data_IF_870095102797
#
_entry.id   IF_870095102797
#
_cell.length_a   1.000
_cell.length_b   1.000
_cell.length_c   1.000
_cell.angle_alpha   90.00
_cell.angle_beta   90.00
_cell.angle_gamma   90.00
#
_symmetry.space_group_name_H-M   'P 1'
#
loop_
_entity.id
_entity.type
_entity.pdbx_description
1 polymer ?
#
# COMPACT_ATOMS: atom_id res chain seq x y z
N UNK A 1 5.50 -1.02 25.65
CA UNK A 1 4.53 -0.16 26.66
C UNK A 1 3.13 -0.19 26.40
N UNK A 2 2.17 -0.95 26.90
CA UNK A 2 0.63 -1.42 26.70
C UNK A 2 0.09 -0.13 27.62
N UNK A 3 -0.72 0.92 26.37
CA UNK A 3 -1.34 1.75 27.36
C UNK A 3 -2.86 1.51 27.41
N UNK A 4 -3.49 0.64 28.09
CA UNK A 4 -4.43 0.34 28.56
C UNK A 4 -5.23 1.31 28.50
N UNK A 5 -6.48 0.91 27.39
CA UNK A 5 -7.66 1.82 27.12
C UNK A 5 -8.66 2.38 28.62
N UNK A 6 -8.30 2.88 29.29
CA UNK A 6 -8.99 3.22 30.33
C UNK A 6 -9.19 4.58 30.76
N UNK A 7 -7.96 5.65 30.40
CA UNK A 7 -7.83 7.01 30.94
C UNK A 7 -7.44 7.92 29.73
N UNK A 8 -8.45 8.26 29.02
CA UNK A 8 -7.54 9.49 27.98
C UNK A 8 -6.24 10.54 28.43
N UNK A 9 -6.77 10.83 29.59
CA UNK A 9 -6.24 11.96 29.99
C UNK A 9 -4.31 11.20 30.69
N UNK A 10 -4.80 9.71 31.41
CA UNK A 10 -3.35 9.07 31.72
C UNK A 10 -2.74 8.80 30.40
N UNK A 11 -3.17 8.15 29.25
CA UNK A 11 -2.47 7.97 28.10
C UNK A 11 -2.03 8.87 27.44
N UNK A 12 -2.22 9.98 27.51
CA UNK A 12 -2.13 11.22 26.75
C UNK A 12 -0.96 11.79 27.53
N UNK A 13 -0.77 11.96 28.98
CA UNK A 13 0.67 11.75 29.69
C UNK A 13 1.56 10.83 29.69
N UNK A 14 1.54 9.66 29.85
CA UNK A 14 2.30 8.80 29.26
C UNK A 14 2.95 8.75 27.64
N UNK A 15 2.13 8.94 26.81
CA UNK A 15 2.72 9.17 25.65
C UNK A 15 3.69 9.87 25.61
N UNK A 16 3.91 10.71 25.99
CA UNK A 16 5.45 11.64 25.67
C UNK A 16 6.89 10.95 25.65
N UNK A 17 6.37 10.40 27.08
CA UNK A 17 7.57 9.15 27.92
C UNK A 17 7.89 8.08 26.58
N UNK A 18 7.26 7.91 25.62
CA UNK A 18 7.57 7.12 24.85
C UNK A 18 8.11 7.22 23.22
N UNK A 19 8.06 8.10 23.19
CA UNK A 19 8.67 8.89 22.15
C UNK A 19 10.18 8.97 22.14
N UNK A 20 11.17 9.17 21.10
CA UNK A 20 12.51 9.72 20.40
C UNK A 20 12.70 9.94 19.65
N UNK A 21 13.77 10.89 19.72
CA UNK A 21 14.49 11.36 18.30
C UNK A 21 13.18 12.23 17.77
N UNK A 22 12.92 12.17 16.18
CA UNK A 22 12.07 13.32 15.76
C UNK A 22 10.74 13.23 16.57
N UNK A 23 10.63 12.20 16.88
CA UNK A 23 8.52 12.02 17.77
C UNK A 23 9.11 12.83 18.36
N UNK A 24 9.85 12.88 19.52
CA UNK A 24 9.90 14.05 20.92
C UNK A 24 9.65 15.05 20.17
N UNK A 25 10.50 15.45 19.24
CA UNK A 25 10.94 16.82 18.98
C UNK A 25 9.41 17.41 18.00
N UNK A 26 8.91 16.60 17.50
CA UNK A 26 7.14 16.92 16.91
C UNK A 26 6.20 17.37 17.92
N UNK A 27 6.26 16.49 19.11
CA UNK A 27 5.49 16.60 19.95
C UNK A 27 5.72 17.74 20.75
N UNK A 28 6.97 18.02 20.58
CA UNK A 28 7.13 19.55 21.27
C UNK A 28 6.86 20.74 20.79
N UNK A 29 6.30 20.30 19.37
CA UNK A 29 5.74 21.57 18.44
C UNK A 29 4.13 21.75 18.68
N UNK A 30 3.68 21.24 18.90
CA UNK A 30 2.34 20.93 19.24
C UNK A 30 1.68 22.47 19.93
N UNK A 31 0.41 22.97 19.77
CA UNK A 31 0.03 24.28 19.86
C UNK A 31 -0.53 23.89 21.55
N UNK A 32 -0.46 24.33 22.48
CA UNK A 32 -1.16 24.13 23.66
C UNK A 32 -2.73 23.65 23.39
N UNK A 33 -3.28 22.88 24.24
CA UNK A 33 -5.03 22.44 24.34
C UNK A 33 -5.22 21.99 22.52
N UNK A 34 -4.12 21.50 21.86
CA UNK A 34 -4.32 20.91 20.63
C UNK A 34 -4.52 19.58 20.87
N UNK A 35 -4.42 19.03 21.44
CA UNK A 35 -5.29 17.14 21.68
C UNK A 35 -5.54 17.35 23.03
N UNK A 36 -7.22 16.76 22.83
CA UNK A 36 -8.13 16.93 24.15
C UNK A 36 -8.14 15.43 24.40
N UNK A 37 -8.26 14.30 23.68
CA UNK A 37 -7.72 12.74 23.80
C UNK A 37 -6.94 12.13 23.38
N UNK A 38 -6.67 10.95 23.90
CA UNK A 38 -5.64 10.05 23.22
C UNK A 38 -6.05 9.90 21.72
N UNK A 39 -7.05 10.03 21.56
CA UNK A 39 -7.63 9.72 19.80
C UNK A 39 -7.17 11.01 18.90
N UNK A 40 -7.12 12.09 19.55
CA UNK A 40 -6.54 13.35 19.14
C UNK A 40 -5.21 13.08 18.50
N UNK A 41 -4.30 12.54 19.73
CA UNK A 41 -3.09 12.51 19.86
C UNK A 41 -2.67 11.32 18.78
N UNK A 42 -3.27 10.01 18.82
CA UNK A 42 -2.91 9.00 17.74
C UNK A 42 -3.50 9.27 16.79
N UNK A 43 -4.66 9.93 15.95
CA UNK A 43 -4.49 10.57 14.93
C UNK A 43 -3.70 11.69 14.16
N UNK A 44 -3.25 12.52 15.33
CA UNK A 44 -1.93 13.93 14.39
C UNK A 44 -0.64 12.73 14.64
N UNK A 45 -0.42 11.66 15.52
CA UNK A 45 0.78 11.57 15.42
C UNK A 45 0.77 10.34 13.60
N UNK A 46 -0.12 9.48 14.15
CA UNK A 46 -0.46 9.07 12.95
C UNK A 46 -0.46 9.75 11.03
N UNK A 47 -0.99 10.94 11.04
CA UNK A 47 -0.76 12.36 10.15
C UNK A 47 0.67 12.44 10.17
N UNK A 48 1.37 12.77 11.04
CA UNK A 48 2.62 13.18 11.31
C UNK A 48 3.60 12.07 10.67
N UNK A 49 3.95 11.04 11.25
CA UNK A 49 4.49 10.03 11.40
C UNK A 49 4.27 8.87 10.44
N UNK A 50 2.81 8.52 9.95
CA UNK A 50 2.06 8.03 8.74
C UNK A 50 2.18 8.57 7.45
N UNK A 51 2.89 9.23 7.30
CA UNK A 51 3.09 9.99 5.86
C UNK A 51 3.40 8.76 4.48
N UNK A 52 2.05 8.12 4.89
CA UNK A 52 2.15 6.96 3.69
C UNK A 52 0.67 6.31 4.18
N UNK A 53 -0.09 6.57 4.97
CA UNK A 53 -0.88 6.02 5.40
C UNK A 53 -2.27 5.94 4.25
N UNK A 54 -2.07 6.69 2.86
CA UNK A 54 -3.62 7.17 1.65
C UNK A 54 -2.79 5.96 0.71
N UNK A 55 -1.58 5.87 0.86
CA UNK A 55 -0.82 4.66 0.20
C UNK A 55 -1.24 3.43 1.33
N UNK A 56 -2.84 2.90 1.78
CA UNK A 56 -2.68 1.44 1.30
C UNK A 56 -1.98 0.66 0.42
N UNK A 57 -1.38 -0.05 0.84
CA UNK A 57 -0.37 -0.93 0.24
C UNK A 57 -1.05 -1.28 -1.24
N UNK A 58 -1.35 -0.92 -2.45
CA UNK A 58 -1.35 -1.12 -3.47
C UNK A 58 0.10 -1.65 -4.15
N UNK A 59 0.06 -2.60 -3.72
CA UNK A 59 1.29 -3.64 -4.12
C UNK A 59 0.69 -3.21 -5.91
N UNK A 60 1.53 -2.95 -6.23
CA UNK A 60 1.89 -2.83 -7.76
C UNK A 60 1.73 -4.54 -8.10
N UNK A 61 0.65 -4.84 -9.45
CA UNK A 61 0.78 -6.16 -10.01
C UNK A 61 2.45 -6.57 -10.01
N UNK A 62 3.49 -5.95 -10.56
CA UNK A 62 4.51 -5.67 -10.48
C UNK A 62 5.48 -6.40 -9.15
N UNK A 63 5.11 -5.53 -7.81
CA UNK A 63 5.73 -5.90 -6.88
C UNK A 63 4.89 -7.21 -5.73
N UNK A 64 3.52 -7.37 -6.16
CA UNK A 64 2.93 -8.71 -5.62
C UNK A 64 3.44 -10.02 -6.78
N UNK A 65 3.34 -9.95 -8.11
CA UNK A 65 4.00 -10.58 -8.59
C UNK A 65 5.92 -11.44 -7.56
N UNK A 66 6.50 -10.63 -8.05
CA UNK A 66 7.74 -9.99 -7.02
C UNK A 66 8.30 -11.04 -5.88
N UNK A 67 6.78 -10.37 -4.82
CA UNK A 67 6.92 -11.04 -3.39
C UNK A 67 6.29 -12.61 -3.63
N UNK A 68 5.10 -12.88 -4.32
CA UNK A 68 4.95 -14.45 -4.70
C UNK A 68 5.69 -15.39 -5.57
N UNK A 69 6.66 -14.94 -6.39
CA UNK A 69 7.59 -15.30 -6.61
C UNK A 69 8.80 -15.92 -5.91
N UNK A 70 9.43 -15.10 -5.09
CA UNK A 70 9.69 -15.53 -3.81
C UNK A 70 9.25 -16.34 -3.18
N UNK A 71 8.23 -16.51 -2.70
CA UNK A 71 7.39 -16.73 -1.65
C UNK A 71 7.74 -18.51 -2.06
N UNK A 72 7.02 -18.66 -3.41
CA UNK A 72 7.05 -20.28 -3.77
C UNK A 72 8.18 -21.29 -3.84
N UNK A 73 9.49 -20.08 -3.46
CA UNK A 73 10.93 -21.26 -3.82
C UNK A 73 11.06 -21.91 -2.32
N UNK A 74 10.03 -21.54 -1.76
CA UNK A 74 10.03 -21.67 -0.22
C UNK A 74 9.13 -23.02 -0.01
N UNK A 75 8.53 -23.26 -0.86
CA UNK A 75 7.34 -24.19 -0.66
C UNK A 75 7.35 -24.94 -1.17
N UNK A 76 7.91 -26.58 -0.90
CA UNK A 76 7.77 -27.62 -0.91
C UNK A 76 6.72 -28.28 -1.57
N UNK A 77 6.94 -29.12 -2.97
CA UNK A 77 5.99 -30.19 -2.95
C UNK A 77 4.21 -29.40 -3.73
N UNK A 78 4.11 -28.35 -4.29
CA UNK A 78 2.34 -28.06 -4.28
C UNK A 78 2.62 -28.23 -6.34
N UNK A 79 1.51 -28.49 -6.93
CA UNK A 79 1.44 -28.99 -7.89
C UNK A 79 1.19 -27.48 -8.73
N UNK A 80 2.06 -27.39 -9.55
CA UNK A 80 1.90 -25.98 -10.31
C UNK A 80 0.09 -25.46 -10.81
N UNK A 81 -0.78 -25.73 -10.44
CA UNK A 81 -2.24 -25.44 -10.95
C UNK A 81 -2.66 -24.56 -9.36
N UNK A 82 -1.96 -25.63 -8.29
CA UNK A 82 -2.36 -24.99 -6.85
C UNK A 82 -1.54 -23.66 -6.48
N UNK A 83 -0.47 -23.29 -7.14
CA UNK A 83 0.44 -22.07 -7.19
C UNK A 83 -0.43 -20.83 -8.11
N UNK A 84 -0.92 -21.13 -9.32
CA UNK A 84 -1.99 -20.56 -10.29
C UNK A 84 -3.36 -19.70 -9.30
N UNK A 85 -3.37 -20.85 -8.57
CA UNK A 85 -4.71 -20.66 -7.98
C UNK A 85 -5.07 -19.80 -6.68
N UNK A 86 -3.91 -19.77 -6.00
CA UNK A 86 -3.48 -19.28 -4.81
C UNK A 86 -2.96 -17.77 -5.18
N UNK A 87 -2.58 -18.11 -6.68
CA UNK A 87 -2.18 -16.93 -6.67
C UNK A 87 -3.08 -15.52 -7.07
N UNK A 88 -4.45 -16.36 -8.13
CA UNK A 88 -5.11 -15.78 -8.42
C UNK A 88 -6.05 -15.15 -7.30
N UNK A 89 -6.30 -16.15 -5.86
CA UNK A 89 -6.95 -15.96 -4.81
C UNK A 89 -6.38 -14.76 -4.17
N UNK A 90 -5.13 -14.70 -4.17
CA UNK A 90 -4.83 -13.32 -3.44
C UNK A 90 -4.63 -12.17 -4.50
N UNK A 91 -5.10 -11.92 -5.80
CA UNK A 91 -5.34 -10.61 -6.36
C UNK A 91 -6.47 -9.90 -5.75
N UNK A 92 -6.34 -8.31 -5.44
CA UNK A 92 -7.39 -7.24 -5.83
C UNK A 92 -7.89 -7.77 -7.26
N UNK A 93 -9.57 -6.96 -6.86
CA UNK A 93 -10.12 -7.24 -8.06
C UNK A 93 -9.83 -6.09 -9.02
N UNK A 94 -10.02 -6.53 -10.29
CA UNK A 94 -9.42 -5.47 -11.11
C UNK A 94 -9.20 -5.80 -12.52
N UNK A 95 -8.86 -5.40 -13.89
CA UNK A 95 -8.47 -5.47 -15.38
C UNK A 95 -7.88 -6.80 -15.01
N UNK A 96 -6.64 -6.67 -14.15
CA UNK A 96 -5.93 -8.26 -14.65
C UNK A 96 -6.31 -8.84 -13.54
N UNK A 97 -7.19 -9.17 -12.82
CA UNK A 97 -7.80 -10.46 -12.22
C UNK A 97 -8.65 -11.04 -13.12
N UNK A 98 -9.29 -10.10 -13.83
CA UNK A 98 -10.80 -10.23 -14.82
C UNK A 98 -10.35 -11.33 -15.71
N UNK A 99 -9.13 -10.75 -16.06
CA UNK A 99 -8.40 -11.10 -17.83
C UNK A 99 -7.76 -12.81 -17.48
N UNK A 100 -7.29 -12.62 -16.14
CA UNK A 100 -6.54 -14.03 -16.01
C UNK A 100 -8.41 -15.30 -15.02
N UNK A 101 -9.37 -14.62 -14.96
CA UNK A 101 -10.93 -15.14 -15.01
C UNK A 101 -11.42 -15.57 -16.24
N UNK A 102 -11.15 -14.77 -17.06
CA UNK A 102 -11.87 -14.77 -18.38
C UNK A 102 -10.86 -16.25 -19.18
N UNK A 103 -9.64 -15.84 -19.53
CA UNK A 103 -8.80 -16.72 -19.40
C UNK A 103 -7.86 -17.37 -18.84
N UNK A 104 -8.30 -18.76 -18.56
CA UNK A 104 -7.37 -19.48 -17.27
C UNK A 104 -5.72 -19.67 -17.53
N UNK A 105 -5.29 -19.07 -17.09
CA UNK A 105 -3.48 -19.54 -17.03
C UNK A 105 -3.53 -21.49 -16.44
N UNK A 106 -2.54 -21.61 -17.05
CA UNK A 106 -1.93 -23.17 -16.79
C UNK A 106 -0.47 -23.12 -16.10
N UNK A 107 0.20 -21.91 -15.74
CA UNK A 107 1.34 -21.99 -15.17
C UNK A 107 1.46 -20.24 -14.61
N UNK A 108 2.32 -20.80 -13.74
CA UNK A 108 3.06 -19.21 -13.04
C UNK A 108 3.72 -18.33 -14.01
N UNK A 109 4.50 -19.05 -15.26
CA UNK A 109 5.19 -18.61 -16.25
C UNK A 109 4.61 -17.79 -17.13
N UNK A 110 3.23 -18.06 -17.55
CA UNK A 110 2.19 -17.77 -17.84
C UNK A 110 1.08 -16.28 -17.28
N UNK A 111 1.36 -16.94 -16.22
CA UNK A 111 0.76 -15.20 -15.44
C UNK A 111 1.51 -14.32 -15.66
N UNK A 112 3.01 -14.70 -15.69
CA UNK A 112 4.30 -13.69 -15.42
C UNK A 112 4.22 -13.31 -16.81
N UNK A 113 4.15 -13.33 -18.30
CA UNK A 113 4.25 -12.97 -19.26
C UNK A 113 3.03 -12.09 -19.28
N UNK A 114 1.69 -12.61 -19.52
CA UNK A 114 0.15 -11.62 -18.80
C UNK A 114 0.74 -10.60 -18.49
N UNK A 115 1.36 -10.95 -16.78
CA UNK A 115 1.65 -9.49 -15.65
C UNK A 115 2.15 -8.18 -16.84
N UNK A 116 3.64 -8.64 -17.71
CA UNK A 116 4.45 -8.14 -17.93
C UNK A 116 3.87 -7.11 -19.00
N UNK A 117 3.26 -7.59 -19.59
CA UNK A 117 2.38 -6.89 -20.78
C UNK A 117 1.14 -6.28 -20.55
N UNK A 118 0.57 -6.21 -19.19
CA UNK A 118 -0.31 -5.93 -18.41
C UNK A 118 -0.11 -4.31 -18.03
N UNK A 119 1.21 -4.09 -17.25
CA UNK A 119 2.04 -3.48 -16.90
C UNK A 119 2.38 -2.60 -17.79
N UNK A 120 3.39 -2.78 -18.66
CA UNK A 120 3.56 -1.96 -20.45
C UNK A 120 2.31 -1.68 -20.69
N UNK A 121 1.19 -1.63 -21.25
CA UNK A 121 -0.24 -1.10 -21.29
C UNK A 121 -0.58 -0.22 -20.49
N UNK A 122 -1.02 -0.16 -19.25
CA UNK A 122 -0.68 0.76 -18.20
C UNK A 122 0.04 1.66 -18.25
N UNK A 123 1.35 1.63 -18.19
CA UNK A 123 2.45 2.81 -18.33
C UNK A 123 2.37 3.11 -19.40
N UNK A 124 1.55 2.63 -20.64
CA UNK A 124 1.78 3.56 -21.96
C UNK A 124 0.40 4.35 -22.37
N UNK A 125 -0.49 3.74 -21.33
CA UNK A 125 -1.94 4.50 -21.01
C UNK A 125 -1.60 5.55 -20.41
N UNK A 126 -0.89 5.57 -19.33
CA UNK A 126 -0.36 7.07 -18.00
C UNK A 126 0.33 7.73 -19.29
N UNK A 127 1.64 7.67 -19.92
CA UNK A 127 2.22 8.41 -20.49
C UNK A 127 1.44 9.18 -21.86
N UNK A 128 0.37 8.57 -22.26
CA UNK A 128 -0.59 9.26 -23.37
C UNK A 128 -1.43 10.21 -22.93
N UNK A 129 -1.60 10.12 -21.56
CA UNK A 129 -2.54 10.88 -20.67
C UNK A 129 -1.94 12.16 -20.39
N UNK A 130 -0.44 11.62 -19.90
CA UNK A 130 0.21 13.01 -19.60
C UNK A 130 0.64 14.22 -20.70
N UNK A 131 1.08 13.49 -21.87
CA UNK A 131 1.44 14.09 -22.79
C UNK A 131 -0.24 14.90 -23.20
N UNK A 132 -1.17 14.60 -23.11
CA UNK A 132 -2.69 15.33 -23.43
C UNK A 132 -3.11 16.13 -22.21
N UNK A 133 -2.65 15.82 -20.98
CA UNK A 133 -3.09 16.89 -20.06
C UNK A 133 -1.78 18.30 -20.05
N UNK A 134 -0.52 18.08 -20.39
CA UNK A 134 0.57 18.93 -20.86
C UNK A 134 0.22 19.37 -22.26
N UNK A 135 -0.37 19.18 -22.95
CA UNK A 135 -0.92 19.97 -24.47
C UNK A 135 -1.99 21.05 -23.82
N UNK A 136 -3.13 20.75 -23.07
CA UNK A 136 -4.39 21.54 -22.47
C UNK A 136 -3.65 22.48 -22.12
N UNK A 137 -2.87 21.93 -21.31
CA UNK A 137 -2.13 23.77 -20.55
C UNK A 137 -1.55 24.60 -21.22
N UNK A 138 -1.25 24.36 -22.69
CA UNK A 138 -0.81 25.70 -23.03
C UNK A 138 -1.30 26.18 -24.15
N UNK A 139 -2.54 25.93 -24.15
CA UNK A 139 -3.56 26.25 -24.87
C UNK A 139 -4.63 27.60 -24.75
N UNK A 140 -4.17 27.74 -23.09
CA UNK A 140 -5.03 28.74 -22.47
C UNK A 140 -4.43 29.72 -21.48
N UNK A 141 -3.11 29.95 -22.28
CA UNK A 141 -2.14 30.91 -21.86
C UNK A 141 -2.34 32.68 -22.84
#
# INVERSE_FOLDING_TARGET
MYISGGNDRLSCRLFPGTLRGVAMQWMATLLPRSIQTFNDLASSFMSQFTANKVKKLEESLKSYLACFNNAIVWVDGPDQIFFVKAFQKGLRAGPFSDALALRRPVSMEEICVRAEKHVEVEEDRAKRMEVERTRGRRDTG
#
